data_IF_736330505191
#
_entry.id   IF_736330505191
#
_cell.length_a   1.000
_cell.length_b   1.000
_cell.length_c   1.000
_cell.angle_alpha   90.00
_cell.angle_beta   90.00
_cell.angle_gamma   90.00
#
_symmetry.space_group_name_H-M   'P 1'
#
loop_
_entity.id
_entity.type
_entity.pdbx_description
1 polymer ?
#
# COMPACT_ATOMS: atom_id res chain seq x y z
N UNK A 1 14.38 -1.42 -0.77
CA UNK A 1 13.06 -1.05 -0.75
C UNK A 1 12.17 -2.23 -0.79
N UNK A 2 11.46 -2.46 0.16
CA UNK A 2 10.68 -3.45 -0.57
C UNK A 2 9.40 -3.02 -1.20
N UNK A 3 9.67 -4.18 -2.49
CA UNK A 3 8.76 -3.68 -3.49
C UNK A 3 7.05 -5.02 -3.51
N UNK A 4 5.98 -4.17 -4.17
CA UNK A 4 4.84 -4.89 -3.87
C UNK A 4 4.33 -4.47 -4.73
N UNK A 5 3.08 -5.32 -4.93
CA UNK A 5 1.47 -5.03 -5.69
C UNK A 5 0.69 -4.49 -5.21
N UNK A 6 0.57 -3.32 -5.70
CA UNK A 6 -1.14 -2.70 -5.28
C UNK A 6 -2.47 -3.52 -5.43
N UNK A 7 -3.25 -3.91 -4.15
CA UNK A 7 -3.47 -5.41 -4.13
C UNK A 7 -5.36 -4.11 -4.95
N UNK A 8 -5.39 -3.41 -3.52
CA UNK A 8 -6.17 -2.68 -3.71
C UNK A 8 -6.36 -1.03 -3.45
N UNK A 9 -6.69 -0.04 -3.72
CA UNK A 9 -6.52 1.04 -3.43
C UNK A 9 -8.15 2.16 -3.53
N UNK A 10 -8.66 3.13 -2.87
CA UNK A 10 -9.32 3.71 -2.59
C UNK A 10 -9.11 5.41 -2.49
N UNK A 11 -8.76 5.66 -3.83
CA UNK A 11 -8.48 7.33 -4.32
C UNK A 11 -9.12 8.32 -3.39
N UNK A 12 -10.71 7.59 -2.74
CA UNK A 12 -11.51 9.24 -2.61
C UNK A 12 -11.12 8.91 -1.00
N UNK A 13 -11.00 7.78 -0.21
CA UNK A 13 -10.88 7.62 0.97
C UNK A 13 -9.69 7.99 1.12
N UNK A 14 -8.65 7.71 0.37
CA UNK A 14 -7.14 7.52 0.41
C UNK A 14 -5.93 6.54 1.09
N UNK A 15 -6.71 5.42 1.14
CA UNK A 15 -6.30 4.42 1.71
C UNK A 15 -5.90 2.95 0.59
N UNK A 16 -5.16 2.03 0.98
CA UNK A 16 -5.18 0.97 0.44
C UNK A 16 -4.71 -0.27 0.82
N UNK A 17 -4.40 -1.39 0.40
CA UNK A 17 -3.79 -2.51 0.89
C UNK A 17 -2.70 -2.94 -0.40
N UNK A 18 -1.46 -3.18 0.30
CA UNK A 18 -0.42 -3.94 -0.91
C UNK A 18 0.16 -4.82 -0.22
N UNK A 19 0.39 -5.91 -1.38
CA UNK A 19 0.76 -7.37 -1.05
C UNK A 19 2.13 -7.37 -1.22
N UNK A 20 3.31 -7.39 -0.31
CA UNK A 20 3.97 -7.35 -0.57
C UNK A 20 4.89 -8.99 -0.92
N UNK A 21 5.36 -8.92 -2.23
CA UNK A 21 6.17 -9.67 -3.03
C UNK A 21 6.75 -10.83 -2.71
N UNK A 22 7.41 -10.51 -1.03
CA UNK A 22 7.89 -11.26 -0.14
C UNK A 22 6.58 -12.74 0.25
N UNK A 23 5.76 -12.35 0.22
CA UNK A 23 4.44 -12.96 0.77
C UNK A 23 3.99 -13.32 2.21
N UNK A 24 4.69 -11.83 2.55
CA UNK A 24 4.23 -11.14 3.65
C UNK A 24 2.97 -10.75 3.69
N UNK A 25 2.35 -10.98 5.31
CA UNK A 25 1.24 -10.20 5.45
C UNK A 25 0.60 -9.02 4.52
N UNK A 26 -0.44 -9.06 4.20
CA UNK A 26 -1.73 -7.63 3.40
C UNK A 26 -0.95 -6.32 4.27
N UNK A 27 -0.17 -5.59 3.66
CA UNK A 27 0.14 -4.16 4.18
C UNK A 27 -0.96 -2.98 3.92
N UNK A 28 -1.55 -2.31 5.44
CA UNK A 28 -2.21 -1.76 4.98
C UNK A 28 -1.49 -0.05 4.61
N UNK A 29 -1.98 0.58 4.02
CA UNK A 29 -1.36 2.08 3.56
C UNK A 29 -2.10 3.07 3.38
N UNK A 30 -1.80 4.09 4.32
CA UNK A 30 -2.60 5.29 3.76
C UNK A 30 -1.76 6.44 3.20
N UNK A 31 -2.62 7.32 2.32
CA UNK A 31 -2.30 8.33 1.45
C UNK A 31 -0.89 9.67 2.19
N UNK A 32 -1.33 9.82 3.21
CA UNK A 32 -0.57 10.73 3.95
C UNK A 32 0.66 10.07 4.69
N UNK A 33 0.85 8.97 4.20
CA UNK A 33 2.12 8.05 4.07
C UNK A 33 2.84 8.65 2.69
N UNK A 34 2.48 8.15 1.77
CA UNK A 34 2.83 8.40 -0.20
C UNK A 34 3.03 9.59 -0.12
N UNK A 35 2.56 10.66 0.28
CA UNK A 35 2.92 12.63 0.36
C UNK A 35 4.49 12.90 0.98
N UNK A 36 4.66 11.95 1.28
CA UNK A 36 6.66 11.98 2.07
C UNK A 36 7.44 11.17 1.66
N UNK A 37 7.25 10.22 0.20
CA UNK A 37 8.16 9.87 -0.29
C UNK A 37 9.12 10.08 -1.56
#
# INVERSE_FOLDING_TARGET
MPQGVIKWFNPAKGFGFIKPDNGDKDVFVHISAVERA
#
